data_IF_931140488182
#
_entry.id   IF_931140488182
#
_cell.length_a   1.000
_cell.length_b   1.000
_cell.length_c   1.000
_cell.angle_alpha   90.00
_cell.angle_beta   90.00
_cell.angle_gamma   90.00
#
_symmetry.space_group_name_H-M   'P 1'
#
loop_
_entity.id
_entity.type
_entity.pdbx_description
1 polymer ?
#
# COMPACT_ATOMS: atom_id res chain seq x y z
N UNK A 1 -15.88 -43.76 3.21
CA UNK A 1 -16.86 -43.35 2.58
C UNK A 1 -15.65 -41.92 1.84
N UNK A 2 -15.18 -41.86 2.55
CA UNK A 2 -13.77 -41.00 2.01
C UNK A 2 -12.54 -41.69 1.14
N UNK A 3 -12.39 -42.40 2.21
CA UNK A 3 -11.09 -43.33 1.64
C UNK A 3 -12.08 -44.26 0.89
N UNK A 4 -12.45 -44.40 0.07
CA UNK A 4 -13.10 -44.93 -0.92
C UNK A 4 -13.12 -44.66 -2.33
N UNK A 5 -13.73 -42.68 -2.02
CA UNK A 5 -13.65 -41.84 -2.83
C UNK A 5 -11.81 -41.43 -3.47
N UNK A 6 -10.78 -41.35 -2.25
CA UNK A 6 -9.78 -40.81 -2.58
C UNK A 6 -9.39 -42.53 -3.40
N UNK A 7 -9.35 -43.42 -2.63
CA UNK A 7 -8.92 -44.46 -3.65
C UNK A 7 -9.72 -44.56 -4.69
N UNK A 8 -10.32 -44.65 -5.24
CA UNK A 8 -11.01 -44.16 -6.92
C UNK A 8 -10.30 -43.46 -7.50
N UNK A 9 -9.88 -42.23 -7.01
CA UNK A 9 -9.16 -41.13 -8.01
C UNK A 9 -7.46 -41.51 -7.79
N UNK A 10 -7.14 -42.72 -6.60
CA UNK A 10 -5.60 -42.72 -7.17
C UNK A 10 -5.42 -43.81 -8.06
N UNK A 11 -6.94 -44.81 -8.12
CA UNK A 11 -6.94 -45.51 -9.26
C UNK A 11 -6.94 -45.39 -10.69
N UNK A 12 -7.68 -44.01 -10.74
CA UNK A 12 -7.75 -43.44 -11.90
C UNK A 12 -9.30 -43.80 -12.36
N UNK A 13 -10.62 -44.39 -11.25
CA UNK A 13 -11.80 -44.35 -11.75
C UNK A 13 -12.79 -43.39 -12.22
N UNK A 14 -13.05 -42.65 -13.07
CA UNK A 14 -13.34 -42.00 -13.58
C UNK A 14 -15.04 -42.11 -13.04
N UNK A 15 -15.40 -43.35 -13.28
CA UNK A 15 -16.71 -43.64 -13.27
C UNK A 15 -17.40 -43.55 -11.70
N UNK A 16 -16.46 -44.44 -10.60
CA UNK A 16 -16.93 -44.71 -9.32
C UNK A 16 -16.67 -43.41 -8.88
N UNK A 17 -15.65 -42.26 -9.02
CA UNK A 17 -15.52 -40.74 -8.85
C UNK A 17 -16.61 -39.91 -8.92
N UNK A 18 -17.29 -40.07 -10.35
CA UNK A 18 -18.44 -39.46 -10.92
C UNK A 18 -19.75 -39.99 -9.90
N UNK A 19 -19.65 -41.29 -10.03
CA UNK A 19 -21.11 -41.50 -8.77
C UNK A 19 -21.15 -40.99 -7.32
N UNK A 20 -19.83 -41.32 -6.76
CA UNK A 20 -19.71 -40.94 -5.54
C UNK A 20 -19.67 -39.18 -5.42
N UNK A 21 -19.13 -38.36 -6.24
CA UNK A 21 -19.16 -36.88 -5.88
C UNK A 21 -20.92 -36.39 -6.56
N UNK A 22 -21.83 -37.41 -7.13
CA UNK A 22 -23.18 -37.39 -8.09
C UNK A 22 -24.15 -37.92 -6.16
N UNK A 23 -24.14 -38.99 -5.05
CA UNK A 23 -24.68 -39.22 -4.17
C UNK A 23 -24.17 -38.40 -3.04
N UNK A 24 -23.01 -38.08 -2.86
CA UNK A 24 -22.37 -37.14 -1.88
C UNK A 24 -21.27 -36.05 -2.43
N UNK A 25 -21.67 -34.92 -2.90
CA UNK A 25 -20.80 -33.68 -3.39
C UNK A 25 -20.01 -33.36 -2.33
N UNK A 26 -19.91 -32.79 -1.02
CA UNK A 26 -19.03 -32.78 0.25
C UNK A 26 -17.87 -33.68 0.09
N UNK A 27 -17.30 -34.44 -0.35
CA UNK A 27 -16.69 -35.56 -0.80
C UNK A 27 -15.43 -34.43 -1.55
N UNK A 28 -16.09 -34.22 -2.12
CA UNK A 28 -14.78 -33.05 -3.23
C UNK A 28 -13.20 -32.72 -2.95
N UNK A 29 -13.29 -32.12 -1.80
CA UNK A 29 -12.14 -31.74 -0.93
C UNK A 29 -11.81 -32.24 0.87
N UNK A 30 -12.39 -33.53 0.58
CA UNK A 30 -12.32 -34.28 1.60
C UNK A 30 -10.58 -34.80 1.79
N UNK A 31 -10.22 -34.71 2.80
CA UNK A 31 -8.81 -35.39 2.83
C UNK A 31 -8.53 -36.93 3.65
N UNK A 32 -7.52 -37.01 3.15
CA UNK A 32 -7.15 -38.58 3.84
C UNK A 32 -5.99 -38.37 4.31
N UNK A 33 -4.84 -39.46 4.91
CA UNK A 33 -3.58 -39.56 5.76
C UNK A 33 -2.82 -38.59 4.86
N UNK A 34 -2.37 -38.08 5.85
CA UNK A 34 -1.28 -36.65 5.44
C UNK A 34 -1.86 -35.40 5.07
N UNK A 35 -2.96 -35.24 4.90
CA UNK A 35 -3.19 -34.08 3.73
C UNK A 35 -3.91 -34.14 2.41
N UNK A 36 -3.74 -35.17 2.01
CA UNK A 36 -3.95 -35.51 0.48
C UNK A 36 -5.72 -35.56 0.44
N UNK A 37 -5.48 -35.15 -1.09
CA UNK A 37 -7.17 -35.04 -1.58
C UNK A 37 -7.03 -35.55 -2.49
N UNK A 38 -8.25 -36.26 -3.30
CA UNK A 38 -8.28 -36.94 -4.55
C UNK A 38 -7.96 -36.23 -5.57
N UNK A 39 -7.42 -34.84 -5.87
CA UNK A 39 -7.05 -34.31 -7.02
C UNK A 39 -5.13 -34.53 -6.68
N UNK A 40 -4.71 -34.59 -5.57
CA UNK A 40 -3.40 -34.35 -5.21
C UNK A 40 -3.15 -36.18 -5.83
N UNK A 41 -3.84 -37.21 -5.49
CA UNK A 41 -3.98 -39.01 -5.76
C UNK A 41 -3.74 -38.76 -7.30
N UNK A 42 -4.97 -38.18 -7.93
CA UNK A 42 -5.02 -38.34 -9.21
C UNK A 42 -4.08 -37.64 -9.92
N UNK A 43 -3.22 -36.45 -10.04
CA UNK A 43 -2.06 -35.90 -10.17
C UNK A 43 -1.10 -36.77 -9.95
N UNK A 44 -0.60 -37.28 -8.99
CA UNK A 44 0.25 -38.14 -8.38
C UNK A 44 0.88 -39.34 -9.78
N UNK A 45 -0.54 -40.03 -9.93
CA UNK A 45 -0.39 -40.94 -10.01
C UNK A 45 -0.78 -40.94 -12.08
N UNK A 46 -1.03 -39.84 -12.42
CA UNK A 46 -1.00 -39.44 -13.86
C UNK A 46 -2.56 -39.64 -14.70
N UNK A 47 -3.35 -39.25 -13.75
CA UNK A 47 -4.78 -39.46 -13.93
C UNK A 47 -5.69 -38.58 -14.46
N UNK A 48 -5.09 -38.04 -16.11
CA UNK A 48 -5.39 -36.73 -16.88
C UNK A 48 -7.11 -37.07 -16.48
N UNK A 49 -7.95 -37.36 -16.95
CA UNK A 49 -9.42 -37.45 -16.88
C UNK A 49 -9.93 -37.65 -15.89
N UNK A 50 -9.30 -37.62 -14.51
CA UNK A 50 -9.84 -37.40 -13.09
C UNK A 50 -9.41 -36.23 -12.80
N UNK A 51 -8.58 -35.40 -13.16
CA UNK A 51 -8.20 -33.99 -12.59
C UNK A 51 -9.15 -33.47 -13.19
N UNK A 52 -9.42 -33.21 -14.98
CA UNK A 52 -9.96 -32.70 -15.53
C UNK A 52 -11.65 -32.96 -15.29
N UNK A 53 -12.20 -34.23 -14.62
CA UNK A 53 -13.13 -34.23 -14.12
C UNK A 53 -13.60 -33.52 -12.89
N UNK A 54 -12.50 -33.50 -11.75
CA UNK A 54 -12.58 -33.43 -10.61
C UNK A 54 -12.51 -31.46 -10.54
N UNK A 55 -11.81 -31.01 -11.41
CA UNK A 55 -11.25 -29.70 -11.67
C UNK A 55 -13.18 -28.77 -12.10
N UNK A 56 -13.70 -29.84 -13.13
CA UNK A 56 -14.73 -29.21 -13.60
C UNK A 56 -15.72 -29.37 -12.80
N UNK A 57 -15.77 -29.87 -11.60
CA UNK A 57 -16.68 -30.29 -10.55
C UNK A 57 -16.29 -28.88 -9.33
N UNK A 58 -15.39 -28.10 -9.47
CA UNK A 58 -15.47 -27.27 -8.61
C UNK A 58 -13.69 -27.38 -7.42
N UNK A 59 -13.39 -28.72 -7.40
CA UNK A 59 -12.26 -28.76 -6.58
C UNK A 59 -11.53 -27.82 -5.91
N UNK A 60 -11.03 -27.58 -4.73
CA UNK A 60 -9.77 -26.77 -4.46
C UNK A 60 -8.35 -27.26 -5.19
N UNK A 61 -7.57 -26.24 -5.76
CA UNK A 61 -6.38 -27.27 -6.54
C UNK A 61 -5.41 -27.00 -5.95
N UNK A 62 -5.92 -25.75 -4.80
CA UNK A 62 -5.06 -24.89 -3.98
C UNK A 62 -4.61 -25.18 -2.39
N UNK A 63 -5.35 -26.35 -1.97
CA UNK A 63 -5.44 -27.65 -0.65
C UNK A 63 -3.90 -27.56 -1.25
N UNK A 64 -3.18 -27.95 0.13
CA UNK A 64 -1.92 -28.68 0.89
C UNK A 64 -2.33 -29.16 1.79
N UNK A 65 -1.07 -30.63 1.22
CA UNK A 65 -0.80 -31.45 2.20
C UNK A 65 -0.20 -31.15 3.40
N UNK A 66 0.17 -31.50 4.19
CA UNK A 66 1.27 -31.71 5.63
C UNK A 66 2.71 -31.48 4.77
N UNK A 67 3.33 -31.90 3.86
CA UNK A 67 4.56 -31.64 3.09
C UNK A 67 4.12 -30.30 2.60
N UNK A 68 3.24 -29.17 2.86
CA UNK A 68 2.92 -28.20 1.86
C UNK A 68 3.01 -28.28 0.06
N UNK A 69 2.63 -29.60 -0.46
CA UNK A 69 2.44 -30.06 -1.80
C UNK A 69 0.92 -29.23 -2.14
N UNK A 70 1.00 -28.21 -3.09
CA UNK A 70 -0.38 -28.82 -3.85
C UNK A 70 -0.26 -29.60 -4.94
N UNK A 71 -1.97 -30.00 -5.69
CA UNK A 71 -1.61 -30.90 -6.85
C UNK A 71 -1.00 -30.49 -7.98
N UNK A 72 -0.74 -29.08 -8.18
CA UNK A 72 0.22 -28.93 -9.32
C UNK A 72 1.48 -29.23 -8.47
N UNK A 73 2.06 -29.35 -7.06
CA UNK A 73 3.71 -29.47 -6.97
C UNK A 73 3.92 -31.18 -7.16
N UNK A 74 2.70 -31.82 -7.07
CA UNK A 74 2.96 -33.42 -6.40
C UNK A 74 2.95 -33.35 -8.60
N UNK A 75 1.92 -33.49 -9.23
CA UNK A 75 2.57 -33.38 -11.13
C UNK A 75 3.42 -32.79 -11.12
N UNK A 76 4.13 -32.38 -11.05
CA UNK A 76 5.63 -31.02 -11.00
C UNK A 76 6.70 -31.86 -10.72
N UNK A 77 6.57 -32.74 -9.81
CA UNK A 77 7.18 -33.80 -9.19
C UNK A 77 7.25 -34.97 -9.89
N UNK A 78 6.19 -35.37 -10.24
CA UNK A 78 5.68 -36.85 -10.70
C UNK A 78 6.24 -36.83 -12.37
N UNK A 79 6.72 -35.37 -12.91
CA UNK A 79 6.77 -35.28 -13.99
C UNK A 79 5.60 -35.50 -15.02
N UNK A 80 4.85 -35.46 -14.51
CA UNK A 80 3.25 -35.52 -15.33
C UNK A 80 2.39 -33.89 -15.73
N UNK A 81 3.54 -33.69 -16.80
CA UNK A 81 3.68 -32.11 -17.79
C UNK A 81 2.10 -31.91 -18.16
N UNK A 82 1.64 -33.13 -18.67
CA UNK A 82 0.11 -32.70 -19.55
C UNK A 82 -0.77 -31.94 -18.26
N UNK A 83 -0.56 -32.59 -16.87
CA UNK A 83 -1.58 -32.49 -15.55
C UNK A 83 -0.93 -31.14 -14.89
N UNK A 84 0.32 -30.78 -14.87
CA UNK A 84 1.08 -29.81 -14.82
C UNK A 84 0.35 -28.62 -15.44
N UNK A 85 0.37 -28.64 -16.55
CA UNK A 85 -0.15 -27.36 -17.64
C UNK A 85 -1.31 -27.35 -17.36
N UNK A 86 -2.37 -28.64 -17.14
CA UNK A 86 -3.89 -28.28 -16.87
C UNK A 86 -3.55 -27.74 -15.48
N UNK A 87 -3.58 -28.48 -14.69
CA UNK A 87 -3.40 -27.50 -13.22
C UNK A 87 -2.88 -25.91 -12.96
N UNK A 88 -1.92 -25.50 -13.71
CA UNK A 88 -1.10 -24.31 -14.11
C UNK A 88 -2.13 -23.22 -15.12
N UNK A 89 -2.86 -24.16 -15.94
CA UNK A 89 -4.07 -23.20 -16.19
C UNK A 89 -4.95 -22.59 -15.77
N UNK A 90 -4.82 -21.52 -15.30
CA UNK A 90 -6.17 -20.92 -14.96
C UNK A 90 -6.80 -21.07 -15.98
N UNK A 91 -7.82 -21.68 -16.42
CA UNK A 91 -9.11 -21.32 -17.05
C UNK A 91 -10.08 -20.42 -16.41
N UNK A 92 -9.74 -19.30 -16.83
CA UNK A 92 -11.17 -18.18 -17.23
C UNK A 92 -12.01 -18.65 -16.97
N UNK A 93 -12.17 -19.14 -15.30
CA UNK A 93 -14.12 -19.23 -14.88
C UNK A 93 -13.59 -18.19 -13.40
N UNK A 94 -12.85 -17.64 -13.19
CA UNK A 94 -12.59 -16.21 -13.28
C UNK A 94 -13.46 -15.51 -14.21
N UNK A 95 -14.18 -15.39 -14.23
CA UNK A 95 -15.18 -14.22 -14.85
C UNK A 95 -14.38 -12.71 -14.78
N UNK A 96 -13.86 -12.16 -15.65
CA UNK A 96 -13.23 -11.16 -15.00
C UNK A 96 -14.18 -9.81 -14.27
N UNK A 97 -14.07 -10.67 -12.40
CA UNK A 97 -15.38 -10.10 -11.66
C UNK A 97 -14.78 -8.32 -11.73
N UNK A 98 -13.57 -7.60 -11.88
CA UNK A 98 -13.27 -6.76 -12.27
C UNK A 98 -13.40 -6.40 -13.79
N UNK A 99 -14.90 -6.09 -14.35
CA UNK A 99 -14.53 -5.02 -15.77
C UNK A 99 -13.32 -4.51 -16.19
N UNK A 100 -12.37 -4.95 -17.47
CA UNK A 100 -11.72 -3.78 -18.13
C UNK A 100 -12.09 -2.82 -18.41
N UNK A 101 -12.38 -2.08 -17.23
CA UNK A 101 -12.88 -0.66 -17.75
C UNK A 101 -11.00 0.06 -18.04
N UNK A 102 -11.25 1.21 -18.46
CA UNK A 102 -10.25 1.49 -18.81
C UNK A 102 -9.46 1.65 -17.60
N UNK A 103 -8.66 1.57 -17.26
CA UNK A 103 -7.95 1.69 -15.94
C UNK A 103 -7.13 2.98 -16.09
N UNK A 104 -8.26 4.37 -15.98
CA UNK A 104 -7.62 5.29 -15.37
C UNK A 104 -6.85 5.56 -13.92
N UNK A 105 -5.53 5.73 -13.91
CA UNK A 105 -4.87 5.47 -12.78
C UNK A 105 -5.65 7.11 -11.79
N UNK A 106 -6.05 6.28 -10.76
CA UNK A 106 -6.45 7.39 -10.12
C UNK A 106 -4.97 7.73 -8.55
N UNK A 107 -4.89 8.78 -8.80
CA UNK A 107 -4.28 9.37 -8.26
C UNK A 107 -4.38 8.80 -6.22
N UNK A 108 -3.63 9.10 -5.88
CA UNK A 108 -3.23 8.66 -4.36
C UNK A 108 -3.45 9.86 -3.53
N UNK A 109 -4.43 10.25 -2.23
CA UNK A 109 -4.22 11.44 -1.91
C UNK A 109 -3.12 12.27 -1.24
N UNK A 110 -2.15 11.29 -0.98
CA UNK A 110 -0.39 11.79 -0.74
C UNK A 110 0.08 12.03 -1.47
N UNK A 111 -0.07 11.39 -3.32
CA UNK A 111 0.97 11.27 -4.18
C UNK A 111 0.81 12.84 -5.99
N UNK A 112 0.10 13.38 -5.11
CA UNK A 112 -0.07 15.04 -5.98
C UNK A 112 1.12 15.63 -5.51
N UNK A 113 2.11 16.03 -6.33
CA UNK A 113 2.95 16.77 -6.15
C UNK A 113 2.80 17.82 -6.50
N UNK A 114 3.01 19.00 -6.13
CA UNK A 114 2.76 20.52 -6.15
C UNK A 114 3.92 21.31 -6.58
N UNK A 115 4.77 20.39 -5.85
CA UNK A 115 6.56 21.02 -5.87
C UNK A 115 7.24 19.94 -7.10
N UNK A 116 7.93 20.93 -8.23
CA UNK A 116 9.31 20.03 -8.76
C UNK A 116 10.24 19.46 -7.98
N UNK A 117 10.37 18.47 -7.80
CA UNK A 117 11.71 18.02 -6.38
C UNK A 117 12.68 18.43 -6.55
N UNK A 118 13.00 19.13 -8.16
CA UNK A 118 14.61 19.43 -8.45
C UNK A 118 15.45 18.87 -7.95
N UNK A 119 15.77 17.26 -8.16
CA UNK A 119 16.50 16.34 -6.86
C UNK A 119 17.77 16.91 -7.64
N UNK A 120 18.06 17.52 -9.28
CA UNK A 120 19.37 17.79 -9.49
C UNK A 120 20.17 18.66 -8.61
N UNK A 121 19.20 19.99 -7.76
CA UNK A 121 19.77 20.77 -7.07
C UNK A 121 19.97 20.46 -5.63
N UNK A 122 19.78 19.29 -5.34
CA UNK A 122 20.27 19.03 -4.11
C UNK A 122 21.85 18.76 -3.52
N UNK A 123 22.66 18.71 -4.90
CA UNK A 123 24.07 18.66 -4.67
C UNK A 123 24.43 20.46 -4.58
N UNK A 124 23.91 21.24 -4.95
CA UNK A 124 23.74 22.59 -5.22
C UNK A 124 24.07 23.40 -4.03
N UNK A 125 25.36 23.49 -3.03
CA UNK A 125 25.22 24.44 -1.90
C UNK A 125 24.68 25.87 -1.73
N UNK A 126 24.55 26.24 -3.09
CA UNK A 126 24.55 27.68 -3.68
C UNK A 126 22.89 28.07 -3.13
N UNK A 127 22.12 27.31 -3.35
CA UNK A 127 20.47 27.69 -2.80
C UNK A 127 20.08 27.42 -1.90
N UNK A 128 19.87 28.20 -0.46
CA UNK A 128 19.72 28.00 0.77
C UNK A 128 18.68 29.56 0.93
N UNK A 129 17.09 28.73 0.89
CA UNK A 129 15.98 29.62 1.26
C UNK A 129 15.15 28.64 1.63
N UNK A 130 14.97 28.98 3.35
CA UNK A 130 13.88 27.99 3.99
C UNK A 130 12.44 29.08 4.69
N UNK A 131 11.45 27.97 4.34
CA UNK A 131 10.23 27.72 4.76
C UNK A 131 10.07 26.95 6.03
N UNK A 132 9.68 26.79 6.63
CA UNK A 132 8.96 26.03 8.04
C UNK A 132 7.59 25.87 7.95
N UNK A 133 6.81 24.93 8.66
CA UNK A 133 5.26 24.62 8.51
C UNK A 133 4.99 24.69 9.75
N UNK A 134 3.23 25.53 9.63
CA UNK A 134 2.43 25.06 10.72
C UNK A 134 1.31 25.00 10.31
N UNK A 135 0.18 24.64 10.92
CA UNK A 135 -1.48 24.13 10.45
C UNK A 135 -2.24 25.44 10.62
N UNK A 136 -3.06 26.11 10.04
CA UNK A 136 -4.17 27.24 10.58
C UNK A 136 -5.61 25.78 10.64
N UNK A 137 -6.53 26.87 11.36
CA UNK A 137 -7.27 25.61 12.52
C UNK A 137 -8.88 25.64 12.12
N UNK A 138 -9.14 26.56 10.57
CA UNK A 138 -10.46 26.93 10.55
C UNK A 138 -10.49 25.83 8.82
N UNK A 139 -9.55 25.84 8.12
CA UNK A 139 -9.31 24.87 7.06
C UNK A 139 -7.81 24.69 7.43
N UNK A 140 -7.33 23.15 7.40
CA UNK A 140 -6.06 23.06 7.52
C UNK A 140 -5.28 23.43 6.73
N UNK A 141 -4.34 24.39 6.67
CA UNK A 141 -3.76 24.61 5.43
C UNK A 141 -2.41 24.84 6.36
N UNK A 142 -1.83 24.83 5.38
CA UNK A 142 0.04 25.02 5.72
C UNK A 142 0.52 26.53 5.34
N UNK A 143 0.69 26.87 6.95
CA UNK A 143 1.06 27.93 7.20
C UNK A 143 2.70 27.85 6.85
N UNK A 144 3.23 29.12 5.93
CA UNK A 144 4.73 29.17 5.46
C UNK A 144 5.59 30.12 6.37
N UNK A 145 6.66 29.97 6.70
CA UNK A 145 7.57 31.03 7.11
C UNK A 145 8.70 31.36 6.26
N UNK A 146 8.63 32.89 5.98
CA UNK A 146 9.85 33.21 5.34
C UNK A 146 11.38 32.79 6.12
N UNK A 147 12.31 33.14 4.97
CA UNK A 147 13.43 33.49 5.77
C UNK A 147 13.75 34.11 6.57
N UNK A 148 13.52 35.72 6.88
CA UNK A 148 14.16 35.86 8.27
C UNK A 148 13.34 35.83 9.23
N UNK A 149 12.34 34.69 9.36
CA UNK A 149 12.01 34.58 10.58
C UNK A 149 12.21 33.39 11.01
N UNK A 150 13.37 32.43 10.36
CA UNK A 150 13.93 31.82 10.35
C UNK A 150 15.14 31.28 10.82
N UNK A 151 15.64 32.26 10.02
CA UNK A 151 17.36 32.46 9.91
C UNK A 151 18.30 32.10 10.70
N UNK A 152 17.93 32.72 12.07
CA UNK A 152 18.51 32.04 13.33
C UNK A 152 18.21 30.45 13.27
N UNK A 153 17.38 29.91 13.20
CA UNK A 153 17.19 28.61 13.84
C UNK A 153 17.75 27.69 12.36
N UNK A 154 18.08 28.27 11.42
CA UNK A 154 19.08 27.76 10.65
C UNK A 154 20.59 27.83 11.43
N UNK A 155 21.15 28.44 12.23
CA UNK A 155 22.84 28.66 12.54
C UNK A 155 22.60 27.49 13.56
N UNK A 156 21.72 26.78 14.05
CA UNK A 156 21.65 26.01 15.35
C UNK A 156 22.18 24.47 14.82
N UNK A 157 22.98 23.68 15.52
CA UNK A 157 23.74 22.46 15.21
C UNK A 157 22.54 21.20 14.65
N UNK A 158 21.35 21.92 15.72
CA UNK A 158 19.92 20.75 16.04
C UNK A 158 18.97 20.84 14.95
N UNK A 159 19.87 21.86 14.35
CA UNK A 159 18.29 21.92 13.25
C UNK A 159 18.39 21.23 11.97
N UNK A 160 17.50 20.42 11.59
CA UNK A 160 17.40 19.40 10.25
C UNK A 160 17.06 20.35 9.36
N UNK A 161 17.55 20.68 7.94
CA UNK A 161 17.02 21.49 7.13
C UNK A 161 17.06 20.38 5.77
N UNK A 162 15.78 20.43 5.18
CA UNK A 162 15.39 19.48 4.06
C UNK A 162 14.81 20.45 2.96
N UNK A 163 15.36 20.18 1.68
CA UNK A 163 15.04 21.06 0.64
C UNK A 163 13.97 20.02 -0.26
N UNK A 164 12.89 20.81 -0.57
CA UNK A 164 11.01 19.59 -1.17
C UNK A 164 11.62 19.94 -2.36
N UNK A 165 11.32 21.50 -2.85
CA UNK A 165 11.70 21.33 -4.26
C UNK A 165 11.15 22.97 -4.69
N UNK A 166 10.74 23.01 -5.79
CA UNK A 166 10.12 24.78 -6.37
C UNK A 166 8.47 24.29 -7.02
N UNK A 167 7.75 25.59 -6.50
CA UNK A 167 6.39 25.70 -7.23
C UNK A 167 6.60 25.69 -8.75
N UNK A 168 5.56 24.98 -9.05
CA UNK A 168 5.33 24.86 -11.12
C UNK A 168 5.00 25.65 -11.08
N UNK A 169 5.87 26.33 -12.13
CA UNK A 169 5.70 27.23 -13.44
C UNK A 169 4.10 27.35 -13.58
N UNK A 170 3.10 27.29 -13.56
CA UNK A 170 2.14 27.75 -14.20
C UNK A 170 2.56 27.87 -15.71
N UNK A 171 2.15 27.34 -16.51
CA UNK A 171 2.05 27.25 -18.04
C UNK A 171 1.10 28.15 -18.16
N UNK A 172 0.90 28.93 -18.90
CA UNK A 172 -0.39 29.75 -19.34
C UNK A 172 -0.93 29.28 -20.29
N UNK A 173 -2.21 29.06 -19.75
CA UNK A 173 -3.12 28.24 -20.13
C UNK A 173 -3.99 29.37 -21.34
N UNK A 174 -4.14 29.11 -22.48
CA UNK A 174 -4.54 30.15 -23.48
C UNK A 174 -5.77 30.97 -22.80
N UNK A 175 -5.95 32.17 -22.86
CA UNK A 175 -6.88 33.17 -23.14
C UNK A 175 -6.17 34.16 -23.08
N UNK A 176 -6.62 34.86 -23.67
CA UNK A 176 -5.89 36.64 -24.35
C UNK A 176 -5.64 37.20 -23.66
N UNK A 177 -4.65 38.22 -24.06
CA UNK A 177 -4.65 39.86 -23.90
C UNK A 177 -3.56 40.17 -22.53
N UNK A 178 -2.53 41.14 -23.47
CA UNK A 178 -1.81 42.13 -22.95
C UNK A 178 -0.90 42.32 -21.71
N UNK A 179 0.45 41.80 -22.17
CA UNK A 179 1.49 42.92 -21.83
C UNK A 179 1.78 43.02 -20.34
N UNK A 180 2.99 42.29 -19.84
CA UNK A 180 4.24 43.34 -19.27
C UNK A 180 5.20 42.29 -19.27
N UNK A 181 6.68 42.24 -19.66
CA UNK A 181 8.02 41.76 -19.75
C UNK A 181 8.06 41.24 -18.11
N UNK A 182 7.49 40.38 -17.41
CA UNK A 182 7.78 39.83 -16.15
C UNK A 182 9.47 39.72 -16.25
N UNK A 183 10.29 40.35 -15.67
CA UNK A 183 11.68 39.59 -15.36
C UNK A 183 11.31 38.23 -14.99
N UNK A 184 12.01 36.99 -15.21
CA UNK A 184 12.37 36.01 -14.99
C UNK A 184 12.17 35.84 -13.40
N UNK A 185 11.26 36.06 -12.79
CA UNK A 185 11.72 35.45 -11.24
C UNK A 185 11.13 33.98 -11.14
N UNK A 186 12.26 33.61 -10.13
CA UNK A 186 13.03 31.75 -10.32
C UNK A 186 11.51 31.62 -9.18
N UNK A 187 10.74 30.35 -9.41
CA UNK A 187 9.70 30.17 -8.70
C UNK A 187 10.36 29.84 -7.21
N UNK A 188 9.03 30.39 -6.15
CA UNK A 188 9.64 30.09 -5.03
C UNK A 188 10.11 28.39 -4.50
N UNK A 189 11.15 28.67 -4.30
CA UNK A 189 11.73 27.24 -3.49
C UNK A 189 10.98 27.03 -1.78
N UNK A 190 11.29 25.57 -2.04
CA UNK A 190 10.70 25.11 -0.43
C UNK A 190 11.32 24.64 0.37
N UNK A 191 11.53 24.57 1.50
CA UNK A 191 12.08 23.45 2.69
C UNK A 191 11.03 23.11 3.66
N UNK A 192 11.99 22.45 4.52
CA UNK A 192 11.24 21.69 5.87
C UNK A 192 12.54 21.92 6.60
N UNK A 193 11.50 22.46 7.66
CA UNK A 193 12.49 22.39 8.86
C UNK A 193 12.23 21.67 10.09
N UNK A 194 13.08 21.25 11.00
CA UNK A 194 12.93 20.13 11.96
C UNK A 194 13.93 20.84 13.15
N UNK A 195 13.53 21.23 14.42
CA UNK A 195 14.46 22.26 15.26
C UNK A 195 14.07 22.05 16.78
N UNK A 196 14.71 21.65 17.47
CA UNK A 196 14.38 21.96 19.00
C UNK A 196 13.84 22.54 19.66
N UNK A 197 13.32 23.85 19.38
CA UNK A 197 12.64 25.43 19.70
C UNK A 197 11.28 24.49 19.86
N UNK A 198 11.36 25.16 21.19
CA UNK A 198 9.73 25.26 21.80
C UNK A 198 8.60 25.92 21.08
N UNK A 199 7.67 24.62 20.45
CA UNK A 199 6.65 24.86 19.87
C UNK A 199 5.57 26.22 19.59
N UNK A 200 5.52 26.78 21.17
CA UNK A 200 4.86 28.06 21.08
C UNK A 200 5.75 28.74 20.78
N UNK A 201 6.95 29.13 20.80
CA UNK A 201 7.74 29.91 20.30
C UNK A 201 7.72 30.41 18.75
N UNK A 202 7.36 28.89 18.48
CA UNK A 202 8.00 28.84 16.94
C UNK A 202 6.50 29.37 16.08
N UNK A 203 4.83 29.28 16.90
CA UNK A 203 3.95 30.19 16.45
C UNK A 203 3.76 31.46 16.52
N UNK A 204 4.53 32.18 17.79
CA UNK A 204 4.99 33.64 17.42
C UNK A 204 5.63 34.48 16.15
N UNK A 205 6.40 33.66 15.70
CA UNK A 205 6.96 33.93 14.61
C UNK A 205 5.95 33.61 13.31
N UNK A 206 5.06 32.76 13.50
CA UNK A 206 3.93 33.04 12.18
C UNK A 206 3.14 34.43 11.89
N UNK A 207 3.12 34.73 10.48
CA UNK A 207 2.32 35.72 10.46
C UNK A 207 0.75 35.54 10.42
N UNK A 208 0.70 34.34 10.49
CA UNK A 208 -1.03 33.86 10.49
C UNK A 208 -1.42 33.72 11.90
N UNK A 209 -2.67 34.28 12.10
CA UNK A 209 -3.66 34.20 13.05
C UNK A 209 -4.30 32.36 13.60
N UNK A 210 -3.98 32.23 14.48
CA UNK A 210 -4.22 31.07 14.34
C UNK A 210 -4.08 29.34 14.04
N UNK A 211 -2.61 29.55 13.83
CA UNK A 211 -1.80 29.08 12.91
C UNK A 211 -1.69 27.52 14.77
N UNK A 212 -1.51 26.24 14.73
CA UNK A 212 -0.86 25.19 15.42
C UNK A 212 -0.10 24.42 14.90
N UNK A 213 0.61 23.24 16.06
CA UNK A 213 1.09 21.91 15.19
C UNK A 213 -0.20 20.91 15.39
N UNK A 214 -0.22 19.96 14.63
CA UNK A 214 -0.91 18.60 14.33
C UNK A 214 -0.40 18.04 15.85
N UNK A 215 -1.79 17.75 16.65
CA UNK A 215 -1.68 16.98 17.71
C UNK A 215 -2.04 15.46 17.45
N UNK A 216 -2.05 14.78 16.36
CA UNK A 216 -2.59 13.62 16.35
C UNK A 216 -2.36 13.22 14.58
N UNK A 217 -0.92 12.99 14.66
CA UNK A 217 -0.15 13.02 13.26
C UNK A 217 -1.27 12.03 12.20
N UNK A 218 -1.70 11.33 12.50
CA UNK A 218 -2.51 10.37 11.49
C UNK A 218 -4.05 10.61 10.95
N UNK A 219 -4.62 11.75 11.87
CA UNK A 219 -5.53 12.41 11.50
C UNK A 219 -5.67 13.46 11.39
N UNK A 220 -4.95 14.39 12.18
CA UNK A 220 -4.56 15.48 11.23
C UNK A 220 -4.01 15.96 10.06
N UNK A 221 -3.03 14.46 9.75
CA UNK A 221 -2.71 14.83 8.14
C UNK A 221 -3.97 15.00 7.16
N UNK A 222 -5.43 14.32 7.48
CA UNK A 222 -5.75 13.76 6.36
C UNK A 222 -6.97 15.05 6.51
N UNK A 223 -6.87 16.28 7.02
CA UNK A 223 -7.25 17.47 6.96
C UNK A 223 -7.12 18.35 6.09
N UNK A 224 -5.48 18.48 5.99
CA UNK A 224 -4.95 19.16 4.64
C UNK A 224 -5.74 18.83 3.18
N UNK A 225 -5.45 20.02 2.42
CA UNK A 225 -5.23 19.47 0.60
C UNK A 225 -4.56 18.14 0.01
N UNK A 226 -5.26 17.80 -1.05
CA UNK A 226 -4.19 16.81 -1.37
C UNK A 226 -2.64 17.12 -1.28
N UNK A 227 -2.51 18.92 -2.31
CA UNK A 227 -1.82 19.12 -2.69
C UNK A 227 -1.20 19.34 -1.44
N UNK A 228 -1.08 19.98 -0.21
CA UNK A 228 -0.49 20.08 0.78
C UNK A 228 0.13 18.78 1.81
N UNK A 229 -0.95 18.10 1.49
CA UNK A 229 -0.87 16.49 2.30
C UNK A 229 0.53 15.58 1.67
N UNK A 230 0.87 15.91 0.62
CA UNK A 230 1.88 15.14 -0.55
C UNK A 230 3.14 16.10 0.14
N UNK A 231 3.25 17.07 0.11
CA UNK A 231 4.58 17.81 0.21
C UNK A 231 4.63 17.52 1.86
N UNK A 232 3.32 17.19 2.70
CA UNK A 232 3.83 17.14 4.56
C UNK A 232 4.55 15.37 4.76
N UNK A 233 3.72 14.96 3.66
CA UNK A 233 3.97 13.83 3.74
C UNK A 233 5.93 13.11 3.28
N UNK A 234 6.60 13.67 2.12
CA UNK A 234 7.43 14.17 1.54
C UNK A 234 8.25 14.78 2.74
N UNK A 235 8.25 16.09 3.88
CA UNK A 235 8.76 16.64 4.68
C UNK A 235 9.01 15.13 5.95
N UNK A 236 8.07 15.07 6.18
CA UNK A 236 7.34 13.88 7.53
C UNK A 236 8.36 12.75 7.23
N UNK A 237 8.27 11.85 6.39
CA UNK A 237 9.12 10.70 6.11
C UNK A 237 10.57 11.11 5.86
N UNK A 238 10.86 12.23 5.58
CA UNK A 238 12.71 12.10 5.38
C UNK A 238 12.99 13.44 7.08
N UNK A 239 12.46 13.70 7.51
CA UNK A 239 12.63 14.18 9.08
C UNK A 239 12.23 13.14 9.68
N UNK A 240 11.29 11.77 9.55
CA UNK A 240 11.29 10.75 10.75
C UNK A 240 12.59 9.74 10.33
N UNK A 241 13.03 9.81 9.10
CA UNK A 241 14.34 9.10 8.73
C UNK A 241 15.37 9.60 9.52
N UNK A 242 15.80 10.71 9.39
CA UNK A 242 16.82 11.83 10.26
C UNK A 242 16.85 11.45 11.90
N UNK A 243 15.33 11.47 12.18
CA UNK A 243 15.80 11.58 14.04
C UNK A 243 15.76 10.33 14.17
N UNK A 244 15.80 8.96 13.08
CA UNK A 244 15.78 7.40 13.63
C UNK A 244 17.27 6.61 13.06
N UNK A 245 17.98 7.76 11.80
CA UNK A 245 18.96 7.22 10.87
C UNK A 245 20.59 8.22 11.60
N UNK A 246 20.57 8.55 13.08
CA UNK A 246 21.41 9.26 13.24
C UNK A 246 23.10 8.80 12.93
N UNK A 247 23.02 7.18 12.96
CA UNK A 247 23.72 6.72 12.96
C UNK A 247 24.75 5.50 11.92
N UNK A 248 25.31 5.53 11.16
CA UNK A 248 25.59 4.91 9.78
C UNK A 248 25.21 3.23 10.77
N UNK A 249 24.46 2.87 9.71
CA UNK A 249 23.84 1.08 10.07
C UNK A 249 25.26 0.08 9.89
N UNK A 250 26.50 0.46 8.77
CA UNK A 250 27.15 -0.40 8.59
C UNK A 250 28.33 -0.51 9.73
N UNK A 251 28.63 0.30 10.26
CA UNK A 251 29.77 0.53 11.19
C UNK A 251 29.08 1.22 12.60
N UNK A 252 27.86 1.83 12.84
CA UNK A 252 27.87 2.71 13.92
C UNK A 252 28.11 3.85 14.63
N UNK A 253 29.07 4.38 13.06
CA UNK A 253 29.58 5.45 13.52
C UNK A 253 28.71 6.74 13.25
N UNK A 254 29.05 8.17 13.91
CA UNK A 254 28.33 9.15 13.31
C UNK A 254 27.93 9.51 11.97
N UNK A 255 26.96 9.84 11.87
CA UNK A 255 26.21 10.67 10.27
C UNK A 255 26.24 12.14 9.84
N UNK A 256 26.74 12.53 9.15
CA UNK A 256 26.36 13.67 8.61
C UNK A 256 25.52 14.05 7.47
N UNK A 257 24.51 14.85 7.56
CA UNK A 257 23.41 15.38 6.54
C UNK A 257 24.62 16.07 4.84
N UNK A 258 23.65 14.83 3.71
CA UNK A 258 24.66 15.96 2.19
C UNK A 258 22.81 15.97 1.77
N UNK A 259 23.47 16.66 0.36
CA UNK A 259 22.52 16.26 -0.91
C UNK A 259 21.14 17.17 -0.48
N UNK A 260 20.46 18.56 0.41
CA UNK A 260 19.76 18.86 0.52
C UNK A 260 18.73 18.22 1.74
N UNK A 261 19.58 17.38 2.66
CA UNK A 261 19.16 16.65 3.29
C UNK A 261 18.65 14.85 2.84
N UNK A 262 18.49 14.62 1.62
CA UNK A 262 18.23 13.48 0.90
C UNK A 262 19.16 12.02 1.10
N UNK A 263 20.79 12.71 1.65
CA UNK A 263 21.59 11.87 2.30
C UNK A 263 22.25 12.04 3.32
N UNK A 264 22.49 10.50 3.71
CA UNK A 264 23.49 10.60 5.63
C UNK A 264 24.75 9.81 5.11
N UNK A 265 26.26 10.42 5.19
CA UNK A 265 27.03 10.06 4.68
C UNK A 265 28.04 9.91 6.32
N UNK A 266 28.58 8.47 6.29
CA UNK A 266 29.49 8.15 7.32
C UNK A 266 30.60 9.11 7.80
N UNK A 267 30.76 9.49 9.04
CA UNK A 267 31.76 10.28 9.19
C UNK A 267 33.36 9.59 9.54
N UNK A 268 33.22 8.05 9.45
CA UNK A 268 34.34 7.34 9.47
C UNK A 268 34.65 6.75 7.65
N UNK A 269 35.85 7.17 7.75
CA UNK A 269 36.64 7.28 6.41
C UNK A 269 36.57 5.87 5.66
N UNK A 270 36.98 4.81 6.75
CA UNK A 270 37.17 3.98 6.00
C UNK A 270 35.89 3.25 5.86
N UNK A 271 34.69 3.03 6.13
CA UNK A 271 33.36 2.83 5.97
C UNK A 271 33.16 2.09 4.45
N UNK A 272 32.94 0.76 4.66
CA UNK A 272 32.38 0.78 3.31
C UNK A 272 30.86 1.40 2.81
N UNK A 273 30.16 1.38 3.67
CA UNK A 273 29.15 2.64 3.12
C UNK A 273 29.32 3.77 2.16
N UNK A 274 31.07 4.25 2.23
CA UNK A 274 31.24 5.03 1.47
C UNK A 274 32.26 4.55 0.26
N UNK A 275 31.94 3.45 0.04
CA UNK A 275 32.82 2.75 -1.28
C UNK A 275 31.64 2.21 -2.15
N UNK A 276 31.25 3.20 -3.23
CA UNK A 276 30.26 3.12 -4.22
C UNK A 276 29.07 3.70 -3.52
N UNK A 277 27.80 3.19 -4.10
CA UNK A 277 26.35 3.27 -3.95
C UNK A 277 26.00 2.23 -2.47
N UNK A 278 25.51 2.57 -1.60
CA UNK A 278 24.42 2.07 -0.65
C UNK A 278 23.07 2.29 0.15
N UNK A 279 22.60 2.21 -0.20
CA UNK A 279 21.16 2.10 0.52
C UNK A 279 20.87 2.42 1.71
N UNK A 280 21.98 2.35 2.56
CA UNK A 280 22.31 2.56 3.88
C UNK A 280 22.56 4.52 3.77
N UNK A 281 22.97 5.06 2.73
CA UNK A 281 22.97 6.68 2.80
C UNK A 281 21.88 7.48 2.34
N UNK A 282 20.26 6.56 1.88
CA UNK A 282 19.46 7.70 2.11
C UNK A 282 18.30 7.26 2.34
N UNK A 283 16.99 7.59 2.17
CA UNK A 283 15.85 7.78 3.24
C UNK A 283 14.96 6.49 2.30
N UNK A 284 14.54 6.14 3.75
CA UNK A 284 13.69 4.95 3.29
C UNK A 284 12.53 5.02 3.17
N UNK A 285 11.86 3.83 2.04
CA UNK A 285 10.25 3.97 1.57
C UNK A 285 10.05 2.89 2.15
N UNK A 286 9.37 2.14 2.92
CA UNK A 286 8.52 0.84 2.93
C UNK A 286 7.22 0.59 1.91
N UNK A 287 7.41 -0.39 1.41
CA UNK A 287 6.26 -0.68 0.39
C UNK A 287 4.98 -1.75 1.28
N UNK A 288 4.07 -1.07 1.36
CA UNK A 288 2.92 -1.94 2.05
C UNK A 288 1.72 -2.19 1.39
N UNK A 289 1.03 -3.38 0.57
CA UNK A 289 0.47 -3.25 -0.08
C UNK A 289 -0.82 -3.25 1.22
N UNK A 290 -2.18 -2.67 0.30
CA UNK A 290 -3.46 -2.77 1.02
C UNK A 290 -4.64 -3.02 -0.08
N UNK A 291 -5.61 -4.24 0.24
CA UNK A 291 -6.09 -4.72 -0.50
C UNK A 291 -7.16 -4.95 -0.10
N UNK A 292 -8.27 -5.00 -1.12
CA UNK A 292 -9.47 -4.85 -0.74
C UNK A 292 -10.20 -6.37 -1.80
N UNK A 293 -10.24 -7.45 -0.76
CA UNK A 293 -10.65 -8.52 -1.14
C UNK A 293 -12.14 -8.62 -1.96
N UNK A 294 -12.53 -9.43 -3.00
CA UNK A 294 -13.71 -9.37 -2.79
C UNK A 294 -13.88 -10.78 -3.11
N UNK A 295 -15.15 -11.34 -2.51
CA UNK A 295 -15.35 -12.40 -2.48
C UNK A 295 -15.86 -13.42 -3.69
N UNK A 296 -16.07 -14.90 -4.17
CA UNK A 296 -16.05 -14.87 -5.32
C UNK A 296 -17.18 -14.89 -6.09
N UNK A 297 -18.79 -13.94 -5.41
CA UNK A 297 -19.96 -14.49 -5.78
C UNK A 297 -19.61 -12.84 -6.56
N UNK A 298 -18.67 -12.14 -6.32
CA UNK A 298 -18.65 -10.74 -6.46
C UNK A 298 -19.33 -9.28 -6.20
N UNK A 299 -20.12 -10.25 -4.87
CA UNK A 299 -21.20 -8.76 -4.49
C UNK A 299 -20.56 -8.68 -2.73
N UNK A 300 -19.47 -9.27 -2.22
CA UNK A 300 -19.38 -9.09 -0.69
C UNK A 300 -17.84 -8.89 -0.59
N UNK A 301 -17.62 -8.02 0.01
CA UNK A 301 -15.99 -8.15 0.06
C UNK A 301 -15.32 -7.98 2.22
N UNK A 302 -14.33 -8.65 1.83
CA UNK A 302 -13.43 -8.75 3.39
C UNK A 302 -13.08 -7.23 3.80
N UNK A 303 -13.64 -7.52 5.27
CA UNK A 303 -13.26 -6.08 5.98
C UNK A 303 -12.61 -6.79 7.17
N UNK A 304 -11.34 -6.16 7.81
CA UNK A 304 -10.87 -6.90 9.47
C UNK A 304 -10.80 -5.23 9.76
N UNK A 305 -10.69 -5.80 11.27
CA UNK A 305 -10.25 -4.56 12.16
C UNK A 305 -9.04 -4.95 13.20
N UNK A 306 -8.24 -3.84 13.18
CA UNK A 306 -7.21 -3.92 13.85
C UNK A 306 -6.95 -2.28 14.61
N UNK A 307 -5.95 -2.64 16.06
CA UNK A 307 -5.98 -1.72 17.11
C UNK A 307 -5.05 -0.80 15.89
N UNK A 308 -5.21 0.79 16.22
CA UNK A 308 -4.49 1.81 16.03
C UNK A 308 -3.61 1.82 15.21
N UNK A 309 -2.20 2.01 14.39
CA UNK A 309 -0.93 1.23 14.38
C UNK A 309 -0.05 2.78 13.63
N UNK A 310 0.52 3.65 13.96
CA UNK A 310 1.42 4.74 13.48
C UNK A 310 2.40 4.24 12.46
N UNK A 311 2.59 4.26 11.11
CA UNK A 311 3.96 4.04 10.59
C UNK A 311 4.23 5.74 9.91
N UNK A 312 5.35 6.26 9.97
CA UNK A 312 5.89 7.79 9.08
C UNK A 312 6.12 7.34 7.76
N UNK A 313 6.52 6.02 7.48
CA UNK A 313 7.61 5.99 5.98
C UNK A 313 6.79 4.92 4.91
N UNK A 314 5.31 4.95 4.83
CA UNK A 314 5.01 3.99 4.34
C UNK A 314 4.18 4.21 2.56
N UNK A 315 4.41 3.28 1.74
CA UNK A 315 3.98 3.64 0.44
C UNK A 315 2.59 2.41 0.47
N UNK A 316 1.64 2.89 0.36
CA UNK A 316 0.94 2.60 0.05
C UNK A 316 0.10 2.10 -1.31
N UNK A 317 0.46 0.71 -1.78
CA UNK A 317 0.01 -0.28 -3.10
C UNK A 317 -1.34 -0.50 -2.77
N UNK A 318 -2.18 0.37 -2.79
CA UNK A 318 -3.96 -0.54 -3.53
C UNK A 318 -3.93 -1.45 -4.01
N UNK A 319 -4.87 -2.66 -4.16
CA UNK A 319 -5.16 -3.50 -5.05
C UNK A 319 -6.61 -3.96 -4.92
N UNK A 320 -7.19 -4.75 -5.73
CA UNK A 320 -8.54 -5.25 -5.84
C UNK A 320 -8.30 -6.33 -5.72
N UNK A 321 -7.94 -7.60 -5.12
CA UNK A 321 -8.21 -8.95 -5.18
C UNK A 321 -9.38 -9.74 -5.54
N UNK A 322 -9.19 -11.19 -5.86
CA UNK A 322 -10.54 -11.72 -6.03
C UNK A 322 -10.23 -12.98 -5.29
N UNK A 323 -11.17 -13.26 -4.39
CA UNK A 323 -10.85 -14.39 -3.60
C UNK A 323 -11.39 -15.91 -4.07
N UNK A 324 -10.42 -16.64 -4.09
CA UNK A 324 -10.70 -18.29 -4.17
C UNK A 324 -11.54 -18.90 -3.24
N UNK A 325 -11.64 -19.04 -2.53
CA UNK A 325 -12.49 -19.55 -1.20
C UNK A 325 -13.02 -18.08 -0.25
N UNK A 326 -14.47 -18.89 0.45
CA UNK A 326 -14.95 -18.14 1.51
C UNK A 326 -14.50 -18.26 3.15
N UNK A 327 -13.78 -19.36 3.00
CA UNK A 327 -13.66 -19.64 4.75
C UNK A 327 -12.66 -18.55 5.03
N UNK A 328 -12.99 -17.98 5.99
CA UNK A 328 -12.06 -17.18 6.90
C UNK A 328 -11.49 -18.07 7.98
N UNK A 329 -10.60 -18.25 8.42
CA UNK A 329 -9.40 -18.34 9.73
C UNK A 329 -8.66 -16.94 10.04
N UNK A 330 -8.98 -16.71 11.12
CA UNK A 330 -8.69 -15.30 11.89
C UNK A 330 -6.99 -15.53 12.33
N UNK A 331 -5.92 -14.93 12.37
CA UNK A 331 -4.65 -14.55 13.06
C UNK A 331 -4.83 -13.57 13.96
N UNK A 332 -5.61 -14.21 15.47
CA UNK A 332 -5.71 -13.28 16.63
C UNK A 332 -4.72 -12.17 16.79
N UNK A 333 -3.16 -12.59 16.74
CA UNK A 333 -1.71 -11.89 16.40
C UNK A 333 -2.52 -10.31 15.59
N UNK A 334 -2.73 -10.56 15.49
CA UNK A 334 -2.57 -9.54 14.07
C UNK A 334 -3.51 -8.43 14.01
N UNK A 335 -5.17 -9.20 14.00
CA UNK A 335 -6.34 -8.55 13.82
C UNK A 335 -7.19 -9.34 14.24
N UNK A 336 -8.27 -8.69 14.76
CA UNK A 336 -9.21 -9.09 15.60
C UNK A 336 -10.08 -9.63 15.29
N UNK A 337 -10.95 -9.33 14.07
CA UNK A 337 -12.10 -9.76 13.58
C UNK A 337 -11.99 -9.51 12.10
N UNK A 338 -12.22 -10.07 11.48
CA UNK A 338 -12.85 -10.11 10.06
C UNK A 338 -14.08 -11.25 9.32
N UNK A 339 -14.61 -10.62 8.62
CA UNK A 339 -15.91 -10.61 7.87
C UNK A 339 -15.79 -10.34 6.26
N UNK A 340 -16.44 -11.27 5.96
CA UNK A 340 -17.40 -10.22 4.40
C UNK A 340 -18.50 -9.82 4.68
N UNK A 341 -18.90 -8.69 3.71
CA UNK A 341 -19.88 -7.47 3.95
C UNK A 341 -20.71 -7.41 2.62
N UNK A 342 -21.98 -7.55 2.89
CA UNK A 342 -22.52 -7.53 0.96
C UNK A 342 -22.36 -6.00 1.38
N UNK A 343 -22.40 -6.29 -0.32
CA UNK A 343 -22.37 -4.56 -1.08
C UNK A 343 -23.62 -4.10 -0.72
N UNK A 344 -24.48 -4.02 -0.46
CA UNK A 344 -25.50 -3.42 0.16
C UNK A 344 -25.04 -2.52 1.63
N UNK A 345 -24.61 -3.60 2.37
CA UNK A 345 -24.42 -3.25 3.83
C UNK A 345 -23.67 -1.49 3.63
N UNK A 346 -22.58 -2.26 2.91
CA UNK A 346 -21.46 -0.96 2.58
C UNK A 346 -22.09 0.11 2.03
N UNK A 347 -22.79 -0.19 1.25
CA UNK A 347 -23.15 1.13 0.84
C UNK A 347 -24.19 1.49 1.50
N UNK A 348 -24.89 1.38 2.34
CA UNK A 348 -25.78 1.59 3.15
C UNK A 348 -24.83 2.38 4.67
N UNK A 349 -23.87 1.67 4.87
CA UNK A 349 -22.72 2.74 5.59
C UNK A 349 -22.17 3.76 4.76
N UNK A 350 -21.87 3.98 3.78
CA UNK A 350 -21.20 5.12 3.35
C UNK A 350 -22.59 6.12 2.78
N UNK A 351 -23.92 5.92 3.10
CA UNK A 351 -24.72 6.65 2.65
C UNK A 351 -25.65 7.28 3.82
N UNK A 352 -25.05 6.71 4.95
CA UNK A 352 -26.01 6.77 6.58
C UNK A 352 -25.27 7.45 7.40
N UNK A 353 -23.88 7.64 7.19
CA UNK A 353 -22.81 7.86 7.90
C UNK A 353 -22.57 6.76 9.15
N UNK A 354 -22.33 7.21 10.20
CA UNK A 354 -21.55 6.31 11.59
C UNK A 354 -23.12 5.85 12.04
N UNK A 355 -24.06 5.99 11.81
CA UNK A 355 -25.36 5.10 12.47
C UNK A 355 -25.35 3.63 12.76
N UNK A 356 -24.94 2.75 12.51
CA UNK A 356 -24.65 1.39 12.03
C UNK A 356 -23.11 0.53 12.51
N UNK A 357 -23.03 -0.53 12.61
CA UNK A 357 -22.42 -1.54 13.26
C UNK A 357 -20.56 -1.55 12.81
N UNK A 358 -21.01 -0.83 11.34
CA UNK A 358 -20.09 -0.81 10.21
C UNK A 358 -19.48 0.91 10.58
N UNK A 359 -18.14 0.91 10.65
CA UNK A 359 -17.26 2.57 10.45
C UNK A 359 -16.33 2.31 9.13
N UNK A 360 -16.33 2.49 8.27
CA UNK A 360 -15.59 3.14 7.48
C UNK A 360 -14.57 3.98 7.45
N UNK A 361 -13.35 3.84 6.52
CA UNK A 361 -11.96 4.69 7.18
C UNK A 361 -12.38 6.01 6.77
N UNK A 362 -11.98 7.27 6.50
CA UNK A 362 -12.53 8.43 6.38
C UNK A 362 -12.61 8.43 4.51
N UNK A 363 -12.67 9.81 4.02
CA UNK A 363 -12.64 9.51 2.51
C UNK A 363 -11.39 9.40 1.70
N UNK A 364 -10.38 10.27 2.71
CA UNK A 364 -8.89 10.90 2.36
C UNK A 364 -8.50 9.21 2.46
N UNK A 365 -8.86 8.40 2.86
CA UNK A 365 -7.80 6.87 3.01
C UNK A 365 -7.81 6.21 1.54
N UNK A 366 -6.45 5.78 0.94
CA UNK A 366 -6.89 4.93 0.54
C UNK A 366 -7.73 3.25 0.59
N UNK A 367 -7.43 2.97 1.72
CA UNK A 367 -8.84 1.79 1.84
C UNK A 367 -10.04 2.57 1.48
N UNK A 368 -10.83 3.46 1.78
CA UNK A 368 -12.09 4.30 1.16
C UNK A 368 -12.06 3.99 0.13
N UNK A 369 -11.31 4.62 -0.44
CA UNK A 369 -11.06 4.80 -2.62
C UNK A 369 -11.04 3.50 -2.96
N UNK A 370 -10.44 2.21 -2.39
CA UNK A 370 -10.45 0.99 -2.86
C UNK A 370 -12.41 0.51 -2.70
N UNK A 371 -12.73 0.61 -1.57
CA UNK A 371 -13.85 0.66 -1.40
C UNK A 371 -14.85 1.25 -1.80
N UNK A 372 -15.23 2.51 -2.14
CA UNK A 372 -15.57 3.60 -3.14
C UNK A 372 -15.47 2.90 -4.44
N UNK A 373 -14.51 2.90 -5.30
CA UNK A 373 -14.15 1.70 -6.34
C UNK A 373 -14.91 0.30 -6.51
N UNK A 374 -14.83 -0.15 -5.96
CA UNK A 374 -15.54 -1.50 -6.06
C UNK A 374 -16.93 -1.39 -5.48
N UNK A 375 -17.68 -0.78 -5.26
CA UNK A 375 -19.24 -0.25 -5.48
C UNK A 375 -19.18 0.49 -6.44
N UNK A 376 -18.52 1.21 -7.08
CA UNK A 376 -18.97 1.90 -8.55
C UNK A 376 -18.65 0.90 -9.31
N UNK A 377 -18.00 -0.17 -9.66
CA UNK A 377 -17.88 -1.41 -10.21
C UNK A 377 -19.04 -1.99 -10.06
N UNK A 378 -19.88 -2.54 -11.27
CA UNK A 378 -20.85 -3.12 -11.65
C UNK A 378 -20.22 -4.25 -11.17
N UNK A 379 -21.38 -5.20 -10.37
CA UNK A 379 -21.10 -6.64 -10.33
C UNK A 379 -21.72 -7.20 -11.96
N UNK A 380 -21.30 -7.52 -13.10
CA UNK A 380 -21.82 -7.62 -13.93
C UNK A 380 -21.36 -9.44 -13.99
N UNK A 381 -22.67 -9.88 -13.07
CA UNK A 381 -22.95 -11.60 -13.45
C UNK A 381 -23.95 -11.11 -14.62
#
# INVERSE_FOLDING_TARGET
>A
MVEKFLDAAARGDLSQVSALLSHTPSLINQTGYSGWTALMLAARNGHHQVVERLLSLGCDKFSANSSSQTAYDVAKFWGHRHIADLLSRSDDQCQRVLPAADLVPQENYFSRETLDRLSAKRTDESQTLAVSFCACQMDAKLCRFRYEAVKDLLQKPSTVLIFLGAERKKTPGSSSSSGTEEGSREPPVWFAINTDEDPAELLKRCREKSCSFPKSPNRDLLKFSEDEAGVVAQARSVLAWHSRYSFCSTCGSGTRLEEGGYKRSCLNSQCRSLQGVHNTCYPRVDPVVIMLAVHPDGNQCLLGRKKPWPMPSNLMIGCLAVAISTHIKVDENEIEEARWFPRQQVIDSLLRGASQALVLPPRQTIAHQLIRHWISVNSNL
#
